data_IF_015043571055
#
_entry.id   IF_015043571055
#
_cell.length_a   1.000
_cell.length_b   1.000
_cell.length_c   1.000
_cell.angle_alpha   90.00
_cell.angle_beta   90.00
_cell.angle_gamma   90.00
#
_symmetry.space_group_name_H-M   'P 1'
#
loop_
_entity.id
_entity.type
_entity.pdbx_description
1 polymer ?
#
# COMPACT_ATOMS: atom_id res chain seq x y z
N UNK A 1 59.12 64.05 -68.58
CA UNK A 1 58.01 63.85 -68.23
C UNK A 1 57.16 62.90 -68.11
N UNK A 2 56.49 62.94 -66.87
CA UNK A 2 55.68 62.61 -66.43
C UNK A 2 55.22 60.53 -66.06
N UNK A 3 55.26 60.15 -65.05
CA UNK A 3 53.66 59.97 -64.32
C UNK A 3 53.35 58.42 -64.58
N UNK A 4 52.68 57.46 -63.82
CA UNK A 4 52.38 57.08 -62.70
C UNK A 4 52.03 55.29 -62.18
N UNK A 5 52.19 55.83 -60.71
CA UNK A 5 51.61 54.74 -59.88
C UNK A 5 51.23 53.52 -60.82
N UNK A 6 51.73 52.12 -60.31
CA UNK A 6 51.03 51.31 -58.91
C UNK A 6 51.73 49.85 -58.37
N UNK A 7 51.88 49.59 -57.52
CA UNK A 7 51.93 48.54 -56.50
C UNK A 7 51.13 48.21 -55.57
N UNK A 8 50.18 46.62 -55.46
CA UNK A 8 49.85 46.51 -54.38
C UNK A 8 50.29 46.08 -53.12
N UNK A 9 49.19 45.80 -52.16
CA UNK A 9 49.20 45.91 -50.51
C UNK A 9 49.58 44.05 -50.14
N UNK A 10 50.38 44.31 -49.22
CA UNK A 10 50.54 42.71 -49.00
C UNK A 10 50.23 42.28 -48.02
N UNK A 11 49.09 41.49 -48.16
CA UNK A 11 48.08 41.15 -47.03
C UNK A 11 49.20 39.75 -46.96
N UNK A 12 49.26 39.94 -45.17
CA UNK A 12 49.90 39.23 -44.52
C UNK A 12 49.26 37.49 -44.40
N UNK A 13 49.18 37.11 -44.48
CA UNK A 13 48.89 35.49 -44.58
C UNK A 13 49.46 34.69 -43.55
N UNK A 14 48.31 34.73 -42.51
CA UNK A 14 48.69 33.58 -41.57
C UNK A 14 48.93 32.53 -41.93
N UNK A 15 50.33 31.68 -41.22
CA UNK A 15 50.46 30.40 -41.72
C UNK A 15 49.43 29.48 -41.51
N UNK A 16 49.13 28.81 -42.43
CA UNK A 16 47.61 27.67 -42.12
C UNK A 16 48.36 26.90 -41.54
N UNK A 17 49.45 26.16 -41.04
CA UNK A 17 49.50 25.38 -39.89
C UNK A 17 49.68 25.56 -38.39
N UNK A 18 49.42 26.90 -38.06
CA UNK A 18 49.27 27.52 -36.45
C UNK A 18 47.79 26.88 -36.68
N UNK A 19 46.87 27.23 -37.10
CA UNK A 19 45.67 27.05 -37.06
C UNK A 19 45.54 25.18 -36.89
N UNK A 20 45.70 24.95 -37.57
CA UNK A 20 46.05 23.16 -37.36
C UNK A 20 46.40 22.45 -35.85
N UNK A 21 47.58 23.36 -35.75
CA UNK A 21 48.39 22.98 -34.43
C UNK A 21 47.18 23.39 -33.12
N UNK A 22 46.28 24.20 -33.40
CA UNK A 22 46.01 24.91 -32.34
C UNK A 22 44.70 23.65 -32.24
N UNK A 23 43.93 23.79 -33.57
CA UNK A 23 42.45 23.10 -33.35
C UNK A 23 43.17 21.58 -32.67
N UNK A 24 44.52 20.60 -33.27
CA UNK A 24 44.61 19.70 -32.44
C UNK A 24 44.57 19.86 -31.07
N UNK A 25 45.75 20.90 -30.42
CA UNK A 25 45.69 21.01 -29.25
C UNK A 25 44.68 21.02 -28.44
N UNK A 26 43.56 21.99 -28.87
CA UNK A 26 42.09 21.36 -28.51
C UNK A 26 41.25 19.96 -28.39
N UNK A 27 41.80 19.78 -29.62
CA UNK A 27 41.12 18.34 -29.54
C UNK A 27 41.73 17.39 -28.37
N UNK A 28 42.54 16.98 -28.23
CA UNK A 28 43.76 16.84 -27.41
C UNK A 28 43.25 16.78 -25.92
N UNK A 29 42.46 17.95 -25.53
CA UNK A 29 42.48 18.73 -24.30
C UNK A 29 40.71 19.04 -23.55
N UNK A 30 40.03 18.33 -25.19
CA UNK A 30 38.72 18.12 -24.88
C UNK A 30 38.98 16.54 -25.10
N UNK A 31 39.53 15.45 -25.51
CA UNK A 31 39.51 13.94 -25.31
C UNK A 31 40.30 13.97 -23.52
N UNK A 32 40.63 14.89 -23.08
CA UNK A 32 41.41 14.57 -22.03
C UNK A 32 40.24 14.65 -21.18
N UNK A 33 39.85 16.00 -20.92
CA UNK A 33 38.41 16.29 -20.32
C UNK A 33 37.30 15.13 -20.05
N UNK A 34 37.26 14.99 -21.31
CA UNK A 34 35.86 13.58 -21.63
C UNK A 34 36.31 12.37 -20.67
N UNK A 35 37.71 11.56 -21.19
CA UNK A 35 38.20 10.89 -19.93
C UNK A 35 37.94 10.51 -18.73
N UNK A 36 38.70 11.86 -18.19
CA UNK A 36 38.58 11.86 -16.97
C UNK A 36 37.53 12.58 -15.97
N UNK A 37 36.42 13.07 -16.36
CA UNK A 37 34.86 12.98 -16.25
C UNK A 37 34.88 11.64 -15.60
N UNK A 38 35.39 11.36 -14.65
CA UNK A 38 34.94 10.21 -13.10
C UNK A 38 33.59 10.78 -13.09
N UNK A 39 32.28 9.66 -13.60
CA UNK A 39 30.95 9.88 -13.28
C UNK A 39 30.97 9.50 -12.03
N UNK A 40 31.06 10.56 -10.78
CA UNK A 40 31.35 10.81 -9.31
C UNK A 40 29.56 10.67 -9.06
N UNK A 41 28.97 9.56 -8.56
CA UNK A 41 27.64 10.06 -8.32
C UNK A 41 27.56 10.59 -7.00
N UNK A 42 27.35 11.80 -6.62
CA UNK A 42 27.10 12.78 -5.57
C UNK A 42 25.86 11.91 -4.74
N UNK A 43 26.27 11.62 -3.65
CA UNK A 43 25.21 10.94 -2.72
C UNK A 43 25.05 12.15 -1.36
N UNK A 44 24.35 13.08 -1.11
CA UNK A 44 24.25 14.18 -0.10
C UNK A 44 24.01 13.97 1.58
N UNK A 45 24.20 12.35 1.31
CA UNK A 45 23.30 11.85 2.89
C UNK A 45 24.21 11.01 3.40
N UNK A 46 24.75 11.42 5.05
CA UNK A 46 26.11 10.86 5.43
C UNK A 46 25.11 9.80 5.93
N UNK A 47 24.05 9.41 6.66
CA UNK A 47 23.52 8.43 6.89
C UNK A 47 23.22 7.27 5.76
N UNK A 48 23.06 7.29 4.32
CA UNK A 48 22.79 6.24 3.66
C UNK A 48 24.43 5.81 3.28
N UNK A 49 25.34 6.89 3.40
CA UNK A 49 26.80 6.25 3.04
C UNK A 49 27.17 5.02 4.26
N UNK A 50 27.34 4.95 5.37
CA UNK A 50 27.18 3.79 6.35
C UNK A 50 26.49 2.85 6.14
N UNK A 51 25.21 2.71 5.09
CA UNK A 51 24.98 1.64 4.84
C UNK A 51 25.74 0.99 3.56
N UNK A 52 26.49 1.45 3.03
CA UNK A 52 27.25 1.33 1.55
C UNK A 52 28.05 0.76 2.13
N UNK A 53 28.97 0.97 2.99
CA UNK A 53 30.29 0.84 3.59
C UNK A 53 29.89 -0.78 4.44
N UNK A 54 28.86 -0.22 5.20
CA UNK A 54 28.02 -1.90 5.77
C UNK A 54 27.71 -2.79 4.96
N UNK A 55 27.54 -2.55 3.59
CA UNK A 55 27.63 -3.31 2.63
C UNK A 55 28.56 -4.00 2.00
N UNK A 56 29.73 -3.48 2.34
CA UNK A 56 31.08 -3.27 1.57
C UNK A 56 31.01 -3.26 0.04
N UNK A 57 30.02 -2.44 -0.27
CA UNK A 57 29.53 -2.27 -1.79
C UNK A 57 30.84 -1.20 -2.10
N UNK A 58 31.38 -0.09 -1.62
CA UNK A 58 32.61 0.40 -1.89
C UNK A 58 34.14 0.05 -1.82
N UNK A 59 34.86 0.07 -2.41
CA UNK A 59 36.25 -0.17 -2.21
C UNK A 59 36.64 1.24 -1.24
N UNK A 60 37.83 0.77 -0.30
CA UNK A 60 37.69 0.79 0.89
C UNK A 60 39.42 2.10 0.52
N UNK A 61 39.87 1.95 -0.31
CA UNK A 61 40.79 2.62 -1.02
C UNK A 61 40.93 3.89 -1.80
N UNK A 62 39.27 3.73 -2.89
CA UNK A 62 39.00 5.30 -3.24
C UNK A 62 37.98 6.07 -2.56
N UNK A 63 37.62 5.31 -1.33
CA UNK A 63 36.51 6.07 -0.48
C UNK A 63 37.22 7.25 0.40
N UNK A 64 36.79 8.12 0.20
CA UNK A 64 37.20 9.47 0.85
C UNK A 64 36.13 10.36 1.71
N UNK A 65 36.40 10.61 3.17
CA UNK A 65 35.38 11.65 3.34
C UNK A 65 36.17 12.83 3.62
N UNK A 66 35.23 13.94 2.91
CA UNK A 66 35.42 15.43 3.07
C UNK A 66 34.90 15.76 3.91
N UNK A 67 35.20 16.32 4.77
CA UNK A 67 34.36 17.73 5.45
C UNK A 67 34.37 19.01 5.03
N UNK A 68 33.49 19.26 4.29
CA UNK A 68 33.33 21.08 4.10
C UNK A 68 33.11 21.73 5.23
N UNK A 69 32.43 21.60 6.57
CA UNK A 69 32.17 23.04 7.37
C UNK A 69 31.81 21.28 8.44
N UNK A 70 31.43 22.22 9.53
CA UNK A 70 30.96 21.49 10.83
C UNK A 70 29.70 20.62 10.86
N UNK A 71 29.21 20.84 9.60
CA UNK A 71 27.33 20.20 9.11
C UNK A 71 27.48 19.55 7.92
N UNK A 72 27.93 19.51 7.20
CA UNK A 72 28.33 19.15 6.18
C UNK A 72 29.64 17.98 5.77
N UNK A 73 29.12 16.69 5.68
CA UNK A 73 29.84 15.71 5.13
C UNK A 73 29.86 15.34 4.05
N UNK A 74 30.68 15.49 3.09
CA UNK A 74 30.48 14.70 1.46
C UNK A 74 31.98 13.59 1.69
N UNK A 75 30.72 12.64 1.17
CA UNK A 75 31.79 11.35 0.95
C UNK A 75 31.60 11.27 -0.88
N UNK A 76 33.08 11.00 -1.29
CA UNK A 76 33.33 10.22 -2.72
C UNK A 76 33.96 9.10 -2.26
N UNK A 77 33.39 8.07 -3.31
CA UNK A 77 33.55 6.48 -3.30
C UNK A 77 33.38 5.74 -4.44
N UNK A 78 34.25 4.96 -5.00
CA UNK A 78 34.44 3.90 -5.81
C UNK A 78 33.00 2.82 -6.00
N UNK A 79 32.12 2.36 -6.51
CA UNK A 79 31.80 0.97 -6.37
C UNK A 79 32.69 -0.01 -6.74
N UNK A 80 32.99 -1.22 -5.52
CA UNK A 80 33.51 -2.45 -6.38
C UNK A 80 33.05 -2.67 -7.51
N UNK A 81 34.30 -2.97 -8.54
CA UNK A 81 33.84 -3.31 -9.78
C UNK A 81 32.93 -5.34 -9.82
N UNK A 82 33.61 -5.92 -8.71
CA UNK A 82 32.82 -7.21 -8.43
C UNK A 82 32.50 -7.47 -6.82
N UNK A 83 31.11 -7.76 -6.42
CA UNK A 83 30.80 -8.10 -4.92
C UNK A 83 31.65 -8.95 -4.51
N UNK A 84 31.80 -8.60 -3.19
CA UNK A 84 32.03 -10.17 -2.26
C UNK A 84 30.94 -10.73 -1.98
N UNK A 85 30.96 -12.64 -2.06
CA UNK A 85 29.94 -12.90 -1.55
C UNK A 85 29.16 -12.88 -0.01
N UNK A 86 30.25 -12.40 0.62
CA UNK A 86 29.50 -12.01 1.83
C UNK A 86 28.72 -10.66 1.80
N UNK A 87 29.38 -9.38 0.58
CA UNK A 87 28.54 -8.17 0.44
C UNK A 87 27.17 -8.59 0.20
N UNK A 88 26.94 -9.82 -0.69
CA UNK A 88 25.62 -10.61 -1.29
C UNK A 88 24.87 -11.30 -0.44
N UNK A 89 25.40 -11.23 0.39
CA UNK A 89 24.68 -12.11 1.63
C UNK A 89 24.24 -11.12 2.69
N UNK A 90 25.07 -10.27 2.75
CA UNK A 90 24.49 -9.54 4.06
C UNK A 90 23.28 -8.48 3.22
N UNK A 91 23.35 -8.23 1.85
CA UNK A 91 22.13 -8.09 0.91
C UNK A 91 20.94 -8.64 0.88
N UNK A 92 20.51 -9.40 1.04
CA UNK A 92 20.27 -10.62 1.00
C UNK A 92 19.72 -10.79 1.99
N UNK A 93 20.29 -11.01 3.41
CA UNK A 93 19.79 -10.58 4.49
C UNK A 93 18.98 -9.33 5.34
N UNK A 94 19.24 -8.43 4.62
CA UNK A 94 18.79 -7.37 4.48
C UNK A 94 17.16 -7.38 3.90
N UNK A 95 17.33 -7.74 2.51
CA UNK A 95 16.10 -7.49 1.56
C UNK A 95 15.28 -8.92 2.75
N UNK A 96 15.63 -10.33 2.93
CA UNK A 96 14.46 -11.08 3.80
C UNK A 96 14.12 -10.18 5.50
N UNK A 97 15.00 -9.72 5.94
CA UNK A 97 14.81 -8.91 7.06
C UNK A 97 13.64 -8.20 6.26
N UNK A 98 13.34 -7.33 5.60
CA UNK A 98 12.56 -5.83 4.93
C UNK A 98 11.52 -7.01 4.89
N UNK A 99 11.47 -8.11 4.35
CA UNK A 99 10.19 -8.90 3.99
C UNK A 99 9.23 -9.26 5.05
N UNK A 100 10.02 -9.86 6.07
CA UNK A 100 9.98 -10.22 6.89
C UNK A 100 9.12 -8.91 7.62
N UNK A 101 9.09 -7.91 8.02
CA UNK A 101 8.22 -6.76 8.68
C UNK A 101 7.77 -6.37 7.89
N UNK A 102 7.41 -6.01 6.22
CA UNK A 102 6.09 -6.00 5.88
C UNK A 102 5.36 -7.36 5.69
N UNK A 103 5.95 -8.65 5.77
CA UNK A 103 4.68 -9.80 6.01
C UNK A 103 4.10 -9.50 7.51
N UNK A 104 4.85 -9.35 8.48
CA UNK A 104 4.55 -9.28 10.01
C UNK A 104 3.80 -7.96 10.00
N UNK A 105 3.83 -7.31 9.69
CA UNK A 105 2.93 -5.92 9.66
C UNK A 105 1.53 -6.44 8.53
N UNK A 106 1.82 -6.68 7.47
CA UNK A 106 0.31 -7.47 6.98
C UNK A 106 -0.35 -8.56 7.77
N UNK A 107 0.36 -9.43 8.24
CA UNK A 107 -0.10 -10.57 8.84
C UNK A 107 -1.12 -10.15 10.63
N UNK A 108 -0.69 -8.51 11.14
CA UNK A 108 -1.03 -7.69 12.13
C UNK A 108 -2.23 -7.32 11.19
N UNK A 109 -2.40 -6.48 10.34
CA UNK A 109 -3.21 -5.82 9.62
C UNK A 109 -4.77 -6.24 9.60
N UNK A 110 -4.00 -7.79 8.67
CA UNK A 110 -5.23 -8.87 8.48
C UNK A 110 -5.77 -9.39 9.90
N UNK A 111 -5.12 -9.60 10.63
CA UNK A 111 -5.68 -9.96 11.90
C UNK A 111 -6.68 -8.90 12.94
N UNK A 112 -6.55 -7.84 12.16
CA UNK A 112 -7.58 -6.45 12.75
C UNK A 112 -8.69 -6.70 12.31
N UNK A 113 -8.57 -6.67 10.96
CA UNK A 113 -9.81 -6.62 9.96
C UNK A 113 -10.49 -7.97 10.53
N UNK A 114 -9.57 -8.83 10.60
CA UNK A 114 -10.37 -10.30 10.95
C UNK A 114 -11.43 -10.26 12.27
N UNK A 115 -11.45 -9.63 12.87
CA UNK A 115 -11.71 -9.04 13.96
C UNK A 115 -12.74 -8.33 14.30
N UNK A 116 -12.50 -7.06 13.45
CA UNK A 116 -13.90 -6.29 12.81
C UNK A 116 -15.08 -7.30 11.89
N UNK A 117 -14.66 -7.76 11.33
CA UNK A 117 -15.40 -9.01 10.48
C UNK A 117 -16.01 -9.45 11.24
N UNK A 118 -15.37 -10.84 12.21
CA UNK A 118 -16.15 -11.15 13.18
C UNK A 118 -17.25 -10.34 13.46
N UNK A 119 -17.32 -9.58 14.38
CA UNK A 119 -18.00 -8.60 15.09
C UNK A 119 -19.37 -8.44 14.22
N UNK A 120 -18.88 -8.12 12.93
CA UNK A 120 -20.10 -7.67 12.29
C UNK A 120 -20.66 -9.13 11.42
N UNK A 121 -20.15 -10.04 11.71
CA UNK A 121 -20.80 -11.26 11.42
C UNK A 121 -21.95 -11.86 12.74
N UNK A 122 -21.32 -11.60 13.61
CA UNK A 122 -22.19 -12.05 15.13
C UNK A 122 -23.28 -10.80 15.46
N UNK A 123 -23.05 -9.64 14.66
CA UNK A 123 -23.98 -8.97 14.82
C UNK A 123 -25.27 -8.96 13.82
N UNK A 124 -24.86 -9.16 12.70
CA UNK A 124 -25.72 -9.43 11.72
C UNK A 124 -26.79 -10.96 12.02
N UNK A 125 -25.83 -12.43 12.40
CA UNK A 125 -26.59 -13.55 13.20
C UNK A 125 -27.39 -13.48 13.98
N UNK A 126 -26.98 -12.44 15.25
CA UNK A 126 -28.25 -12.04 16.19
C UNK A 126 -29.11 -11.36 15.65
N UNK A 127 -28.87 -9.96 14.63
CA UNK A 127 -30.09 -9.35 14.09
C UNK A 127 -31.24 -10.32 13.35
N UNK A 128 -30.47 -11.20 12.80
CA UNK A 128 -30.92 -12.23 11.79
C UNK A 128 -31.93 -13.35 12.41
N UNK A 129 -31.57 -13.88 14.11
CA UNK A 129 -32.08 -15.14 14.92
C UNK A 129 -33.29 -14.20 15.25
N UNK A 130 -32.86 -12.93 15.47
CA UNK A 130 -33.92 -11.67 16.43
C UNK A 130 -35.37 -11.81 15.72
N UNK A 131 -35.29 -11.34 14.34
CA UNK A 131 -36.17 -10.64 13.41
C UNK A 131 -37.17 -12.55 12.72
N UNK A 132 -36.12 -13.62 12.53
CA UNK A 132 -36.37 -14.63 12.29
C UNK A 132 -37.03 -15.20 13.55
N UNK A 133 -37.22 -15.22 14.57
CA UNK A 133 -38.14 -15.99 15.89
C UNK A 133 -37.22 -17.05 16.08
N UNK A 134 -35.63 -17.37 15.40
CA UNK A 134 -35.32 -18.80 15.64
C UNK A 134 -35.23 -19.31 16.97
N UNK A 135 -35.30 -20.17 17.38
CA UNK A 135 -35.14 -20.48 18.99
C UNK A 135 -33.35 -21.36 18.92
N UNK A 136 -32.35 -20.70 19.77
CA UNK A 136 -31.23 -20.87 19.55
C UNK A 136 -31.39 -22.74 20.46
N UNK A 137 -30.63 -23.47 19.69
CA UNK A 137 -30.63 -24.72 20.12
C UNK A 137 -29.74 -25.03 21.24
N UNK A 138 -29.53 -25.87 22.20
CA UNK A 138 -28.89 -26.10 23.32
C UNK A 138 -26.89 -26.09 23.00
N UNK A 139 -26.83 -26.34 21.71
CA UNK A 139 -25.37 -26.51 21.20
C UNK A 139 -24.91 -25.15 20.59
N UNK A 140 -25.92 -24.03 20.56
CA UNK A 140 -25.54 -22.89 19.82
C UNK A 140 -25.89 -22.87 18.62
N UNK A 141 -26.47 -21.45 17.90
CA UNK A 141 -26.43 -21.87 16.43
C UNK A 141 -25.15 -21.10 15.46
N UNK A 142 -24.73 -22.14 14.97
CA UNK A 142 -23.21 -21.82 14.53
C UNK A 142 -23.34 -21.20 12.78
N UNK A 143 -22.67 -20.11 12.69
CA UNK A 143 -22.70 -19.72 11.47
C UNK A 143 -21.80 -20.35 10.64
N UNK A 144 -20.14 -19.97 11.49
CA UNK A 144 -19.24 -20.81 11.17
C UNK A 144 -18.70 -21.77 11.48
N UNK A 145 -18.14 -22.92 10.67
CA UNK A 145 -17.57 -24.21 11.31
C UNK A 145 -16.24 -23.73 11.84
N UNK A 146 -16.22 -24.65 12.00
CA UNK A 146 -14.68 -24.89 12.95
C UNK A 146 -13.42 -25.20 12.24
N UNK A 147 -13.80 -25.18 10.66
CA UNK A 147 -12.89 -25.66 9.82
C UNK A 147 -12.07 -25.19 9.63
N UNK A 148 -12.55 -23.60 9.56
CA UNK A 148 -11.99 -22.48 9.37
C UNK A 148 -10.43 -22.27 10.35
N UNK A 149 -10.92 -22.86 11.89
CA UNK A 149 -9.72 -22.83 12.89
C UNK A 149 -8.47 -22.73 12.98
N UNK A 150 -7.67 -22.29 12.74
CA UNK A 150 -6.42 -22.72 12.24
C UNK A 150 -5.24 -22.47 13.74
N UNK A 151 -3.83 -23.33 14.22
CA UNK A 151 -3.32 -23.01 15.19
C UNK A 151 -3.09 -21.97 16.31
N UNK A 152 -3.61 -20.78 15.48
CA UNK A 152 -3.02 -19.53 15.94
C UNK A 152 -4.49 -19.12 15.99
N UNK A 153 -5.88 -19.31 15.94
CA UNK A 153 -6.59 -18.71 15.90
C UNK A 153 -8.21 -19.67 15.24
N UNK A 154 -9.01 -19.22 16.83
CA UNK A 154 -10.58 -19.80 16.50
C UNK A 154 -11.03 -18.92 15.75
N UNK A 155 -11.61 -19.10 14.41
CA UNK A 155 -12.38 -18.32 13.69
C UNK A 155 -13.56 -19.26 13.62
N UNK A 156 -14.20 -20.30 14.30
CA UNK A 156 -15.74 -20.67 14.52
C UNK A 156 -16.44 -19.46 15.32
N UNK A 157 -17.67 -19.34 14.57
CA UNK A 157 -18.65 -18.45 15.23
C UNK A 157 -20.03 -19.00 15.41
N UNK A 158 -19.92 -19.16 16.97
CA UNK A 158 -21.55 -19.47 17.37
C UNK A 158 -22.45 -18.84 18.46
N UNK A 159 -23.55 -18.34 18.39
CA UNK A 159 -24.59 -17.34 19.02
C UNK A 159 -24.90 -18.34 20.16
N UNK A 160 -24.41 -18.33 21.46
CA UNK A 160 -25.30 -19.27 22.63
C UNK A 160 -26.58 -18.66 22.80
N UNK A 161 -26.56 -17.23 23.04
CA UNK A 161 -27.81 -16.56 23.60
C UNK A 161 -28.17 -15.17 22.10
N UNK A 162 -28.90 -14.74 22.18
CA UNK A 162 -29.82 -13.54 22.14
C UNK A 162 -29.99 -12.66 23.30
N UNK A 163 -29.27 -11.31 22.66
CA UNK A 163 -29.44 -10.23 24.03
C UNK A 163 -30.73 -9.66 23.31
N UNK A 164 -31.88 -9.21 25.22
CA UNK A 164 -32.68 -9.36 25.07
C UNK A 164 -32.95 -7.72 24.31
N UNK A 165 -33.68 -7.57 23.28
CA UNK A 165 -33.83 -6.34 22.32
C UNK A 165 -35.57 -6.68 21.97
N UNK A 166 -36.07 -5.30 22.00
CA UNK A 166 -37.58 -5.18 21.68
C UNK A 166 -37.07 -4.94 20.14
N UNK A 167 -37.54 -6.04 19.09
CA UNK A 167 -37.45 -6.24 17.82
C UNK A 167 -38.65 -6.91 17.35
N UNK A 168 -39.23 -6.43 16.31
CA UNK A 168 -40.30 -6.90 15.70
C UNK A 168 -40.09 -8.05 14.97
N UNK A 169 -40.64 -9.43 15.58
CA UNK A 169 -39.93 -10.64 14.60
C UNK A 169 -41.14 -10.74 13.65
N UNK A 170 -41.13 -12.02 12.90
CA UNK A 170 -41.93 -12.24 11.68
C UNK A 170 -42.64 -13.25 12.55
N UNK A 171 -42.71 -13.63 14.02
CA UNK A 171 -43.63 -14.53 14.54
C UNK A 171 -44.89 -13.50 15.08
N UNK A 172 -44.11 -12.47 15.36
CA UNK A 172 -45.04 -10.96 16.08
C UNK A 172 -45.94 -10.46 14.85
N UNK A 173 -45.35 -10.30 14.10
CA UNK A 173 -46.67 -9.76 12.58
C UNK A 173 -47.54 -10.97 12.67
N UNK A 174 -46.67 -12.22 12.54
CA UNK A 174 -48.23 -13.36 12.39
C UNK A 174 -48.73 -13.54 13.36
N UNK A 175 -48.58 -13.93 14.32
CA UNK A 175 -49.82 -13.17 15.40
C UNK A 175 -50.46 -12.14 15.11
N UNK A 176 -49.96 -11.01 14.92
CA UNK A 176 -50.74 -9.90 14.67
C UNK A 176 -51.50 -9.87 13.50
N UNK A 177 -51.20 -10.35 12.64
CA UNK A 177 -51.65 -10.63 11.44
C UNK A 177 -53.30 -11.77 11.35
N UNK A 178 -53.11 -13.07 12.37
CA UNK A 178 -53.66 -13.53 12.69
C UNK A 178 -55.09 -13.06 13.85
N UNK A 179 -54.88 -12.10 14.79
CA UNK A 179 -55.74 -11.49 15.53
C UNK A 179 -56.06 -10.35 14.99
N UNK A 180 -55.62 -9.51 13.71
CA UNK A 180 -56.46 -8.89 13.01
C UNK A 180 -57.33 -9.17 11.93
N UNK A 181 -57.11 -10.38 11.61
CA UNK A 181 -58.28 -11.05 10.41
C UNK A 181 -59.38 -11.81 11.31
N UNK A 182 -59.08 -12.28 12.65
CA UNK A 182 -60.00 -12.79 13.43
C UNK A 182 -60.93 -11.69 13.74
N UNK A 183 -60.68 -10.03 14.12
CA UNK A 183 -60.91 -9.26 14.73
C UNK A 183 -60.57 -7.87 13.82
N UNK A 184 -60.99 -7.27 12.71
CA UNK A 184 -60.30 -6.37 12.07
C UNK A 184 -60.66 -5.17 12.37
N UNK A 185 -59.94 -4.52 13.77
CA UNK A 185 -60.01 -3.01 14.05
C UNK A 185 -59.03 -2.24 13.02
N UNK A 186 -59.66 -1.12 12.97
CA UNK A 186 -58.67 -0.30 12.09
C UNK A 186 -57.31 -0.10 12.66
N UNK A 187 -57.26 0.00 14.26
CA UNK A 187 -56.36 0.43 14.83
C UNK A 187 -54.82 -1.02 14.55
N UNK A 188 -56.20 -2.04 14.86
CA UNK A 188 -55.09 -3.21 14.81
C UNK A 188 -54.25 -3.41 13.35
N UNK A 189 -54.83 -3.03 12.11
CA UNK A 189 -54.40 -2.88 10.96
C UNK A 189 -53.22 -2.06 10.57
N UNK A 190 -53.46 -0.49 11.28
CA UNK A 190 -52.39 0.30 11.16
C UNK A 190 -51.24 -0.35 12.09
N UNK A 191 -51.51 -1.15 13.03
CA UNK A 191 -50.19 -1.18 14.11
C UNK A 191 -49.74 -2.69 13.15
N UNK A 192 -50.60 -3.30 12.34
CA UNK A 192 -49.94 -4.67 11.16
C UNK A 192 -48.94 -3.93 10.25
N UNK A 193 -49.81 -2.58 9.48
CA UNK A 193 -48.79 -2.29 8.42
C UNK A 193 -47.04 -1.21 9.13
N UNK A 194 -47.66 -0.68 10.41
CA UNK A 194 -45.98 -0.47 10.54
C UNK A 194 -45.26 -1.14 11.06
N UNK A 195 -45.53 -2.44 11.97
CA UNK A 195 -45.04 -3.84 12.27
C UNK A 195 -44.11 -4.33 11.06
N UNK A 196 -45.17 -4.41 9.58
CA UNK A 196 -44.38 -4.96 8.47
C UNK A 196 -43.48 -4.52 8.14
N UNK A 197 -43.98 -3.15 8.02
CA UNK A 197 -42.90 -1.69 7.59
C UNK A 197 -41.59 -2.04 8.06
N UNK A 198 -41.61 -1.80 9.31
CA UNK A 198 -40.67 -2.39 10.29
C UNK A 198 -39.50 -3.31 10.34
N UNK A 199 -40.48 -4.49 9.93
CA UNK A 199 -39.57 -6.14 9.29
C UNK A 199 -39.22 -5.58 8.16
N UNK A 200 -39.63 -5.12 7.57
CA UNK A 200 -39.38 -4.85 5.65
C UNK A 200 -37.60 -4.30 5.94
N UNK A 201 -37.70 -3.28 6.71
CA UNK A 201 -37.05 -2.63 6.82
C UNK A 201 -35.76 -3.16 7.78
N UNK A 202 -35.92 -4.03 8.59
CA UNK A 202 -34.87 -4.85 9.45
C UNK A 202 -34.23 -5.58 8.32
N UNK A 203 -35.03 -6.48 7.48
CA UNK A 203 -34.74 -7.28 6.65
C UNK A 203 -33.70 -6.75 5.30
N UNK A 204 -33.81 -5.45 5.04
CA UNK A 204 -33.15 -4.36 3.67
C UNK A 204 -32.05 -4.04 4.38
N UNK A 205 -31.78 -3.85 5.80
CA UNK A 205 -30.43 -3.41 6.54
C UNK A 205 -29.48 -3.96 5.57
N UNK A 206 -28.25 -2.93 5.77
CA UNK A 206 -26.92 -3.10 5.27
C UNK A 206 -26.73 -4.76 6.58
N UNK A 207 -26.56 -4.26 7.68
CA UNK A 207 -25.96 -5.45 8.76
C UNK A 207 -26.54 -6.40 8.47
N UNK A 208 -27.74 -7.29 7.87
CA UNK A 208 -28.06 -8.37 7.53
C UNK A 208 -26.60 -9.10 6.30
N UNK A 209 -26.54 -8.00 5.78
CA UNK A 209 -25.86 -9.04 4.48
C UNK A 209 -26.38 -9.40 3.37
N UNK A 210 -27.60 -9.86 3.44
CA UNK A 210 -28.42 -10.67 2.62
C UNK A 210 -29.41 -9.62 1.19
N UNK A 211 -28.42 -10.01 -0.22
CA UNK A 211 -28.72 -9.49 -1.19
C UNK A 211 -27.84 -8.35 -1.89
N UNK A 212 -27.64 -8.75 -2.91
CA UNK A 212 -27.00 -7.07 -3.86
C UNK A 212 -28.42 -6.24 -4.01
N UNK A 213 -27.87 -5.08 -4.39
CA UNK A 213 -28.93 -3.88 -4.03
C UNK A 213 -30.07 -4.15 -5.26
N UNK A 214 -29.38 -4.53 -6.49
CA UNK A 214 -30.81 -5.22 -7.30
C UNK A 214 -31.97 -6.23 -6.45
N UNK A 215 -31.85 -7.28 -5.74
CA UNK A 215 -32.31 -7.88 -4.66
C UNK A 215 -32.99 -7.11 -3.78
N UNK A 216 -32.55 -6.70 -3.65
CA UNK A 216 -33.33 -5.06 -2.34
C UNK A 216 -34.41 -4.41 -3.03
N UNK A 217 -34.20 -3.78 -4.44
CA UNK A 217 -35.11 -2.90 -5.09
C UNK A 217 -36.53 -3.83 -5.96
N UNK A 218 -36.42 -5.00 -5.36
CA UNK A 218 -37.56 -6.14 -6.10
C UNK A 218 -38.57 -6.57 -4.97
N UNK A 219 -38.24 -6.24 -3.70
CA UNK A 219 -38.77 -6.82 -2.78
C UNK A 219 -39.60 -4.76 -2.04
#
# INVERSE_FOLDING_TARGET
>A
MSDDKNKPEQKRKLPGGFLIFLLAAVLIILLIQNFTGDKGGRVSFSHQVEHLVNLDLLDKDSSKKTALNDNLVTFSGKFKENLTEDSKSRFRYLELLNRNHELAHEKKRLAEDLSVLEKNVVDSGVLFLQISAISIPKGGYNIIGPYYDSLERESSISIKRLPVRDIVSIKDVENLYRSSMAAPIALGVDALGKDLSLLIQHFRSPTLGIGSESLKTEL
#
